data_IF_860617971217
#
_entry.id   IF_860617971217
#
_cell.length_a   1.000
_cell.length_b   1.000
_cell.length_c   1.000
_cell.angle_alpha   90.00
_cell.angle_beta   90.00
_cell.angle_gamma   90.00
#
_symmetry.space_group_name_H-M   'P 1'
#
loop_
_entity.id
_entity.type
_entity.pdbx_description
1 polymer ?
#
# COMPACT_ATOMS: atom_id res chain seq x y z
N UNK A 1 -44.58 6.23 -24.46
CA UNK A 1 -42.95 6.52 -24.62
C UNK A 1 -42.92 4.66 -25.25
N UNK A 2 -41.92 4.24 -26.25
CA UNK A 2 -41.58 2.80 -26.43
C UNK A 2 -40.45 2.35 -25.80
N UNK A 3 -40.81 1.30 -25.58
CA UNK A 3 -39.63 0.43 -25.08
C UNK A 3 -38.46 0.74 -24.82
N UNK A 4 -38.49 1.20 -26.53
CA UNK A 4 -36.49 0.99 -27.20
C UNK A 4 -36.26 2.68 -26.55
N UNK A 5 -37.06 3.53 -26.15
CA UNK A 5 -36.67 5.31 -25.72
C UNK A 5 -36.44 4.70 -24.05
N UNK A 6 -37.27 3.94 -23.51
CA UNK A 6 -36.82 3.75 -22.14
C UNK A 6 -35.39 2.89 -21.28
N UNK A 7 -35.12 2.02 -22.72
CA UNK A 7 -33.99 1.39 -22.63
C UNK A 7 -32.93 2.05 -22.59
N UNK A 8 -33.15 2.89 -24.15
CA UNK A 8 -32.06 4.12 -24.28
C UNK A 8 -31.80 4.93 -22.87
N UNK A 9 -32.80 5.60 -22.28
CA UNK A 9 -32.61 6.44 -21.29
C UNK A 9 -31.90 5.83 -20.37
N UNK A 10 -32.24 4.14 -19.88
CA UNK A 10 -31.69 3.86 -18.64
C UNK A 10 -30.35 3.81 -18.95
N UNK A 11 -29.73 3.12 -20.10
CA UNK A 11 -28.68 2.83 -20.49
C UNK A 11 -27.84 4.30 -20.43
N UNK A 12 -28.25 4.90 -20.88
CA UNK A 12 -27.41 6.45 -20.81
C UNK A 12 -27.47 6.91 -19.48
N UNK A 13 -28.21 6.39 -18.48
CA UNK A 13 -28.70 7.29 -17.34
C UNK A 13 -27.32 6.33 -16.31
N UNK A 14 -27.95 5.08 -16.10
CA UNK A 14 -26.96 4.05 -15.64
C UNK A 14 -25.30 4.26 -15.83
N UNK A 15 -25.08 4.25 -17.15
CA UNK A 15 -24.16 4.72 -17.84
C UNK A 15 -23.09 5.63 -17.41
N UNK A 16 -23.67 6.84 -17.84
CA UNK A 16 -23.38 7.91 -16.90
C UNK A 16 -22.48 8.18 -15.78
N UNK A 17 -23.94 7.68 -14.82
CA UNK A 17 -23.68 7.60 -13.28
C UNK A 17 -22.67 6.90 -12.77
N UNK A 18 -22.51 5.78 -13.57
CA UNK A 18 -21.39 4.49 -13.40
C UNK A 18 -20.01 5.20 -14.03
N UNK A 19 -20.05 6.29 -15.32
CA UNK A 19 -18.65 6.85 -15.21
C UNK A 19 -18.45 7.86 -14.68
N UNK A 20 -19.21 8.53 -13.94
CA UNK A 20 -19.04 9.85 -12.93
C UNK A 20 -18.69 9.07 -11.48
N UNK A 21 -18.90 7.67 -11.13
CA UNK A 21 -18.93 6.94 -9.60
C UNK A 21 -17.28 6.76 -9.28
N UNK A 22 -16.77 6.41 -10.76
CA UNK A 22 -15.43 5.74 -11.02
C UNK A 22 -14.22 7.40 -9.79
N UNK A 23 -15.05 8.48 -10.21
CA UNK A 23 -14.37 9.41 -9.56
C UNK A 23 -14.08 9.47 -8.13
N UNK A 24 -14.98 9.16 -7.29
CA UNK A 24 -15.26 9.26 -5.70
C UNK A 24 -14.41 7.81 -5.08
N UNK A 25 -13.91 6.92 -6.06
CA UNK A 25 -13.99 5.64 -6.37
C UNK A 25 -12.41 5.75 -6.18
N UNK A 26 -11.56 6.38 -7.04
CA UNK A 26 -10.29 6.38 -7.26
C UNK A 26 -10.08 7.71 -6.43
N UNK A 27 -10.79 8.39 -5.77
CA UNK A 27 -10.20 9.82 -4.50
C UNK A 27 -10.53 8.84 -3.47
N UNK A 28 -10.80 8.11 -2.98
CA UNK A 28 -10.83 6.93 -1.60
C UNK A 28 -9.26 6.15 -2.07
N UNK A 29 -9.64 5.58 -3.02
CA UNK A 29 -8.33 4.64 -3.22
C UNK A 29 -7.02 5.39 -3.31
N UNK A 30 -7.21 6.47 -3.95
CA UNK A 30 -5.93 7.51 -3.64
C UNK A 30 -5.39 7.62 -1.63
N UNK A 31 -6.60 8.46 -1.54
CA UNK A 31 -6.55 8.49 -0.01
C UNK A 31 -6.39 7.36 1.19
N UNK A 32 -6.88 6.07 0.69
CA UNK A 32 -6.84 5.23 1.49
C UNK A 32 -5.20 5.05 2.50
N UNK A 33 -5.37 4.81 3.43
CA UNK A 33 -4.39 4.48 4.44
C UNK A 33 -3.58 3.47 4.34
N UNK A 34 -4.59 2.02 4.08
CA UNK A 34 -4.06 0.87 4.28
C UNK A 34 -3.74 0.21 2.92
N UNK A 35 -3.07 1.23 2.33
CA UNK A 35 -2.59 0.40 0.43
C UNK A 35 -3.78 -0.12 0.15
N UNK A 36 -4.86 0.39 -0.04
CA UNK A 36 -6.18 0.04 -1.05
C UNK A 36 -6.07 -1.16 -1.12
N UNK A 37 -6.44 -2.27 0.34
CA UNK A 37 -6.48 -3.78 0.99
C UNK A 37 -7.72 -3.90 0.50
N UNK A 38 -9.14 -2.96 0.53
CA UNK A 38 -10.37 -3.77 0.13
C UNK A 38 -10.54 -3.72 -1.41
N UNK A 39 -9.66 -3.54 -2.24
CA UNK A 39 -10.30 -3.06 -3.71
C UNK A 39 -8.95 -5.28 -4.04
N UNK A 40 -10.29 -5.61 -4.68
CA UNK A 40 -10.12 -7.02 -5.21
C UNK A 40 -9.83 -6.63 -6.70
N UNK A 41 -8.30 -7.73 -7.04
CA UNK A 41 -8.22 -7.19 -8.46
C UNK A 41 -8.27 -8.07 -9.67
N UNK A 42 -8.85 -9.52 -9.14
CA UNK A 42 -9.98 -10.38 -9.57
C UNK A 42 -11.20 -9.67 -10.32
N UNK A 43 -11.73 -9.18 -9.35
CA UNK A 43 -13.31 -8.33 -9.86
C UNK A 43 -13.02 -7.08 -10.89
N UNK A 44 -11.82 -6.04 -10.56
CA UNK A 44 -11.92 -5.39 -11.30
C UNK A 44 -11.07 -6.00 -12.50
N UNK A 45 -10.45 -6.87 -12.87
CA UNK A 45 -10.17 -7.26 -14.28
C UNK A 45 -11.10 -8.04 -15.02
N UNK A 46 -11.86 -8.77 -14.38
CA UNK A 46 -13.01 -9.43 -14.70
C UNK A 46 -14.22 -8.27 -15.70
N UNK A 47 -14.30 -7.40 -14.63
CA UNK A 47 -15.04 -5.83 -14.98
C UNK A 47 -14.24 -5.49 -16.05
N UNK A 48 -12.65 -5.21 -16.66
CA UNK A 48 -12.09 -4.65 -17.69
C UNK A 48 -12.39 -5.72 -18.77
N UNK A 49 -12.01 -7.06 -18.49
CA UNK A 49 -12.15 -7.68 -19.61
C UNK A 49 -13.89 -7.81 -20.12
N UNK A 50 -14.94 -7.91 -19.75
CA UNK A 50 -15.90 -7.78 -19.82
C UNK A 50 -16.29 -6.55 -20.99
N UNK A 51 -16.24 -5.50 -20.33
CA UNK A 51 -16.11 -3.99 -21.25
C UNK A 51 -15.83 -3.94 -22.51
N UNK A 52 -14.00 -4.62 -22.36
CA UNK A 52 -13.41 -5.03 -23.63
C UNK A 52 -13.83 -5.77 -24.63
N UNK A 53 -14.59 -6.92 -24.34
CA UNK A 53 -15.31 -7.89 -24.83
C UNK A 53 -16.59 -6.78 -25.52
N UNK A 54 -17.26 -6.78 -24.94
CA UNK A 54 -18.55 -5.81 -25.01
C UNK A 54 -17.99 -4.63 -26.32
N UNK A 55 -17.22 -4.29 -25.91
CA UNK A 55 -16.57 -3.01 -27.27
C UNK A 55 -16.06 -3.83 -28.16
N UNK A 56 -15.32 -4.89 -28.19
CA UNK A 56 -15.22 -5.71 -29.70
C UNK A 56 -16.52 -6.01 -30.57
N UNK A 57 -16.99 -6.69 -29.30
CA UNK A 57 -18.53 -6.72 -30.07
C UNK A 57 -19.02 -6.43 -30.85
N UNK A 58 -19.31 -4.94 -30.08
CA UNK A 58 -19.74 -3.90 -30.32
C UNK A 58 -19.90 -3.20 -31.98
N UNK A 59 -18.01 -3.35 -31.72
CA UNK A 59 -17.96 -2.51 -33.31
C UNK A 59 -17.36 -3.26 -34.24
N UNK A 60 -16.99 -4.81 -33.81
CA UNK A 60 -17.25 -5.98 -35.09
C UNK A 60 -18.37 -6.15 -35.81
N UNK A 61 -19.44 -6.87 -34.95
CA UNK A 61 -20.39 -7.53 -35.00
C UNK A 61 -21.86 -7.12 -35.54
N UNK A 62 -22.26 -5.76 -33.92
CA UNK A 62 -23.26 -4.62 -33.88
C UNK A 62 -22.77 -3.60 -35.37
N UNK A 63 -21.98 -3.05 -35.55
CA UNK A 63 -21.27 -2.10 -36.33
C UNK A 63 -21.77 -0.67 -35.39
N UNK A 64 -21.79 -0.82 -33.77
CA UNK A 64 -22.62 0.02 -33.11
C UNK A 64 -21.23 1.14 -32.36
N UNK A 65 -20.60 2.34 -32.99
CA UNK A 65 -19.51 2.57 -32.47
C UNK A 65 -19.81 3.47 -31.42
N UNK A 66 -21.26 4.01 -30.97
CA UNK A 66 -21.35 4.30 -29.71
C UNK A 66 -21.47 3.35 -28.53
N UNK A 67 -21.48 2.50 -28.64
CA UNK A 67 -21.37 1.09 -27.82
C UNK A 67 -20.17 0.50 -27.58
N UNK A 68 -19.70 1.00 -28.30
CA UNK A 68 -18.10 0.76 -28.77
C UNK A 68 -17.20 1.16 -27.70
N UNK A 69 -17.35 2.71 -28.15
CA UNK A 69 -16.50 3.89 -27.44
C UNK A 69 -17.37 3.67 -25.94
N UNK A 70 -18.45 3.70 -25.50
CA UNK A 70 -19.01 3.83 -24.26
C UNK A 70 -18.40 3.06 -23.06
N UNK A 71 -18.30 1.21 -23.78
CA UNK A 71 -17.75 0.45 -23.15
C UNK A 71 -15.87 0.70 -22.97
N UNK A 72 -15.26 1.08 -24.27
CA UNK A 72 -14.02 1.04 -23.86
C UNK A 72 -14.03 2.27 -22.75
N UNK A 73 -14.82 3.27 -22.77
CA UNK A 73 -14.34 4.43 -22.04
C UNK A 73 -14.63 3.90 -20.25
N UNK A 74 -15.89 3.13 -20.19
CA UNK A 74 -15.71 2.13 -18.95
C UNK A 74 -14.18 0.89 -18.73
N UNK A 75 -14.23 0.29 -19.71
CA UNK A 75 -12.94 -0.46 -19.61
C UNK A 75 -11.27 0.10 -18.94
N UNK A 76 -11.12 1.37 -19.73
CA UNK A 76 -10.04 2.39 -19.31
C UNK A 76 -10.79 3.11 -17.92
N UNK A 77 -11.65 3.64 -17.76
CA UNK A 77 -11.71 3.29 -16.19
C UNK A 77 -11.30 2.61 -15.26
N UNK A 78 -11.74 1.20 -15.27
CA UNK A 78 -11.57 0.33 -14.87
C UNK A 78 -10.14 -0.10 -14.80
N UNK A 79 -9.25 0.06 -15.96
CA UNK A 79 -7.76 0.06 -15.56
C UNK A 79 -7.24 0.78 -14.89
N UNK A 80 -7.54 2.09 -14.94
CA UNK A 80 -7.44 3.88 -13.74
C UNK A 80 -7.49 3.15 -12.69
N UNK A 81 -8.23 2.59 -12.10
CA UNK A 81 -8.67 1.91 -10.89
C UNK A 81 -7.69 0.91 -10.22
N UNK A 82 -7.58 -0.36 -11.52
CA UNK A 82 -6.46 -1.09 -11.23
C UNK A 82 -4.98 -0.33 -11.08
N UNK A 83 -4.53 0.17 -12.26
CA UNK A 83 -3.29 0.96 -11.90
C UNK A 83 -3.21 1.41 -10.80
N UNK A 84 -4.13 2.44 -10.30
CA UNK A 84 -3.77 3.66 -8.70
C UNK A 84 -3.98 2.34 -7.40
N UNK A 85 -4.77 1.47 -7.55
CA UNK A 85 -4.53 0.17 -6.51
C UNK A 85 -2.94 -0.33 -6.58
N UNK A 86 -2.61 -0.42 -7.30
CA UNK A 86 -1.23 -0.98 -8.09
C UNK A 86 -0.16 -0.14 -7.01
N UNK A 87 -0.32 1.22 -7.85
CA UNK A 87 0.53 1.82 -7.31
C UNK A 87 0.52 2.04 -6.02
N UNK A 88 -0.58 2.42 -5.31
CA UNK A 88 -0.64 2.42 -4.42
C UNK A 88 -0.18 1.47 -2.94
N UNK A 89 -0.56 0.27 -3.32
CA UNK A 89 0.07 -0.83 -2.57
C UNK A 89 1.78 -1.33 -2.63
N UNK A 90 2.39 -0.79 -3.70
CA UNK A 90 3.47 -0.88 -4.01
C UNK A 90 4.14 0.40 -3.20
N UNK A 91 3.80 1.43 -3.52
CA UNK A 91 3.96 2.38 -2.17
C UNK A 91 3.66 2.07 -0.91
N UNK A 92 2.61 1.20 -0.21
CA UNK A 92 2.80 0.95 0.94
C UNK A 92 3.14 -0.03 1.45
N UNK A 93 3.68 -1.19 0.76
CA UNK A 93 4.78 -2.24 0.75
C UNK A 93 6.09 -1.69 1.12
N UNK A 94 6.30 -0.50 -0.21
CA UNK A 94 7.77 -0.06 -0.12
C UNK A 94 7.90 0.45 1.62
N UNK A 95 7.21 1.49 2.27
CA UNK A 95 6.90 2.20 3.42
C UNK A 95 7.27 1.53 4.23
N UNK A 96 6.29 0.17 4.19
CA UNK A 96 6.11 -0.81 5.35
C UNK A 96 8.23 -1.55 5.51
N UNK A 97 8.19 -1.94 4.46
CA UNK A 97 9.74 -2.43 4.12
C UNK A 97 10.97 -1.31 4.75
N UNK A 98 10.64 -0.26 4.53
CA UNK A 98 11.72 0.83 4.90
C UNK A 98 11.99 1.38 6.01
N UNK A 99 10.55 1.35 7.13
CA UNK A 99 10.29 1.44 8.17
C UNK A 99 10.93 -0.21 9.18
N UNK A 100 10.57 -1.32 8.10
CA UNK A 100 10.95 -2.62 8.87
C UNK A 100 12.75 -2.48 9.33
N UNK A 101 13.59 -2.43 7.96
CA UNK A 101 14.95 -1.98 8.04
C UNK A 101 15.23 -0.90 8.42
N UNK A 102 14.25 0.30 9.07
CA UNK A 102 15.21 1.26 9.65
C UNK A 102 14.96 1.11 10.96
N UNK A 103 13.77 -0.02 11.15
CA UNK A 103 13.94 -0.29 13.04
C UNK A 103 14.79 -1.78 12.91
N UNK A 104 14.96 -2.44 12.44
CA UNK A 104 16.02 -3.25 12.24
C UNK A 104 17.38 -2.91 12.36
N UNK A 105 17.53 -1.78 11.55
CA UNK A 105 19.29 -1.03 11.91
C UNK A 105 19.48 -0.27 13.09
N UNK A 106 18.13 -0.03 13.57
CA UNK A 106 18.66 0.88 14.79
C UNK A 106 18.32 -0.07 16.11
N UNK A 107 17.50 -1.33 16.14
CA UNK A 107 18.44 -2.52 16.86
C UNK A 107 19.76 -2.84 16.78
N UNK A 108 20.66 -3.88 15.69
CA UNK A 108 21.47 -4.10 15.71
C UNK A 108 22.39 -2.81 16.06
N UNK A 109 22.66 -1.69 15.68
CA UNK A 109 23.15 -0.38 16.01
C UNK A 109 23.32 -0.12 17.96
N UNK A 110 22.36 -0.84 18.45
CA UNK A 110 22.16 -1.06 19.78
C UNK A 110 22.35 -2.00 20.45
N UNK A 111 22.70 -2.95 19.77
CA UNK A 111 23.24 -4.24 20.55
C UNK A 111 24.73 -4.16 20.11
N UNK A 112 25.10 -3.86 19.19
CA UNK A 112 26.13 -3.32 18.43
C UNK A 112 27.19 -2.22 19.58
N UNK A 113 26.12 -1.75 20.05
CA UNK A 113 26.88 -0.57 21.10
C UNK A 113 26.94 -0.94 22.69
N UNK A 114 25.93 -1.87 22.77
CA UNK A 114 26.51 -2.67 24.12
C UNK A 114 27.54 -4.00 24.02
N UNK A 115 27.91 -4.41 23.19
CA UNK A 115 28.85 -5.53 23.22
C UNK A 115 30.60 -4.31 23.07
N UNK A 116 30.12 -3.38 22.37
CA UNK A 116 31.83 -2.41 22.13
C UNK A 116 31.65 -2.11 24.05
N UNK A 117 30.72 -1.84 24.34
CA UNK A 117 30.88 -1.21 26.29
C UNK A 117 31.33 -2.41 26.83
N UNK A 118 31.17 -3.65 26.66
CA UNK A 118 31.88 -4.80 27.61
C UNK A 118 32.92 -5.29 27.28
N UNK A 119 32.93 -4.97 25.56
CA UNK A 119 34.49 -5.70 25.35
C UNK A 119 35.34 -4.42 26.02
N UNK A 120 35.22 -3.41 25.93
CA UNK A 120 36.15 -2.28 26.51
C UNK A 120 36.42 -2.30 27.86
N UNK A 121 35.37 -2.66 28.82
CA UNK A 121 35.23 -3.50 29.76
C UNK A 121 35.90 -4.33 30.53
N UNK A 122 36.04 -5.61 29.68
CA UNK A 122 36.79 -6.97 29.83
C UNK A 122 38.61 -6.40 29.70
N UNK A 123 38.67 -6.22 28.40
CA UNK A 123 39.91 -5.03 28.57
C UNK A 123 40.46 -4.55 29.20
N UNK A 124 39.88 -3.80 30.22
CA UNK A 124 40.11 -3.02 31.31
C UNK A 124 40.71 -3.91 32.70
N UNK A 125 39.67 -4.93 32.87
CA UNK A 125 39.97 -5.67 33.84
C UNK A 125 41.29 -6.84 33.56
N UNK A 126 41.41 -7.42 32.07
CA UNK A 126 42.16 -7.97 31.73
C UNK A 126 43.77 -7.35 31.81
N UNK A 127 43.95 -5.90 32.10
CA UNK A 127 44.53 -5.06 32.48
C UNK A 127 44.99 -4.82 33.98
N UNK A 128 44.28 -5.42 34.52
CA UNK A 128 44.15 -5.13 36.32
C UNK A 128 43.40 -3.54 36.51
N UNK A 129 43.06 -3.19 35.43
CA UNK A 129 42.18 -2.35 35.62
C UNK A 129 41.04 -2.44 36.31
N UNK A 130 40.28 -1.37 37.59
CA UNK A 130 38.99 -1.84 38.27
C UNK A 130 38.16 -1.38 37.32
N UNK A 131 36.30 -2.13 36.72
CA UNK A 131 35.51 -1.80 36.39
C UNK A 131 35.40 -0.52 36.63
N UNK A 132 35.13 0.31 35.43
CA UNK A 132 34.62 2.30 35.40
C UNK A 132 33.44 2.29 36.11
N UNK A 133 33.12 2.83 37.03
CA UNK A 133 32.18 3.42 38.10
C UNK A 133 31.73 4.59 37.31
N UNK A 134 31.18 4.58 36.33
CA UNK A 134 29.98 4.73 35.20
C UNK A 134 29.43 3.31 34.16
N UNK A 135 30.47 2.70 34.23
CA UNK A 135 29.93 1.39 33.46
C UNK A 135 28.38 0.66 33.66
N UNK A 136 28.16 0.98 34.61
CA UNK A 136 26.61 0.54 35.10
C UNK A 136 25.67 1.69 34.47
N UNK A 137 25.95 2.66 34.70
CA UNK A 137 25.49 3.55 34.17
C UNK A 137 24.73 3.71 32.69
N UNK A 138 26.17 3.60 32.14
CA UNK A 138 25.99 3.56 30.94
C UNK A 138 25.02 2.28 30.19
N UNK A 139 25.64 1.36 30.56
CA UNK A 139 24.99 0.00 30.59
C UNK A 139 22.82 -0.10 30.35
N UNK A 140 23.14 0.73 31.82
CA UNK A 140 21.32 0.96 32.03
C UNK A 140 21.13 1.84 31.13
N UNK A 141 21.94 2.35 30.59
CA UNK A 141 21.11 4.00 29.62
C UNK A 141 20.80 3.38 28.43
N UNK A 142 21.60 2.46 27.90
CA UNK A 142 21.64 1.42 26.77
C UNK A 142 20.73 0.42 26.95
N UNK A 143 20.56 0.07 27.61
CA UNK A 143 19.29 -0.90 28.13
C UNK A 143 18.19 0.10 27.96
N UNK A 144 17.74 1.03 28.45
CA UNK A 144 16.92 1.89 28.41
C UNK A 144 16.05 2.24 27.13
N UNK A 145 17.16 2.51 26.06
CA UNK A 145 17.12 2.89 24.80
C UNK A 145 16.59 1.50 24.55
N UNK A 146 16.75 0.22 24.76
CA UNK A 146 16.51 -1.11 24.15
C UNK A 146 14.97 -1.55 24.45
N UNK A 147 14.75 -1.36 25.93
CA UNK A 147 13.15 -1.31 26.12
C UNK A 147 12.71 -0.57 25.47
N UNK A 148 12.84 0.98 25.48
CA UNK A 148 11.83 1.51 24.75
C UNK A 148 11.79 1.27 23.34
N UNK A 149 12.42 1.04 22.83
CA UNK A 149 12.38 0.76 21.57
C UNK A 149 11.39 -0.88 21.31
N UNK A 150 11.26 -1.65 22.37
CA UNK A 150 10.84 -2.81 22.20
C UNK A 150 9.32 -2.59 22.51
N UNK A 151 9.23 -1.71 23.74
CA UNK A 151 8.13 -1.04 24.14
C UNK A 151 7.30 -0.45 22.68
N UNK A 152 7.76 0.59 22.06
CA UNK A 152 6.99 1.31 21.02
C UNK A 152 6.90 0.44 19.72
N UNK A 153 7.81 -0.92 19.45
CA UNK A 153 7.10 -2.00 18.77
C UNK A 153 5.79 -2.67 19.26
N UNK A 154 5.32 -3.02 20.42
CA UNK A 154 4.45 -3.78 21.28
C UNK A 154 3.16 -2.91 21.19
N UNK A 155 3.33 -1.70 21.31
CA UNK A 155 1.89 -0.45 21.02
C UNK A 155 1.72 0.17 19.77
N UNK A 156 2.06 -0.80 18.72
CA UNK A 156 1.58 -0.36 17.53
C UNK A 156 1.50 -1.68 16.90
#
# INVERSE_FOLDING_TARGET
MKMSDLTLLGFLAFGSIRIVSYVPQMVRIARDANGASAISYTTWCMWTFANCTTALYAGVNLKDPFLALVSSAYALCCIAVISLTAVKRSRHRAKCRASTETHATAEATAWTSVQHLVADEAARLERGIRVAHDFELRLAAQRNRLLRHDLQKWMR
#
